data_IF_848792071832
#
_entry.id   IF_848792071832
#
_cell.length_a   1.000
_cell.length_b   1.000
_cell.length_c   1.000
_cell.angle_alpha   90.00
_cell.angle_beta   90.00
_cell.angle_gamma   90.00
#
_symmetry.space_group_name_H-M   'P 1'
#
loop_
_entity.id
_entity.type
_entity.pdbx_description
1 polymer ?
#
# COMPACT_ATOMS: atom_id res chain seq x y z
N UNK A 1 20.74 -6.49 -12.51
CA UNK A 1 20.75 -5.05 -13.13
C UNK A 1 20.89 -4.81 -14.96
N UNK A 2 20.17 -4.31 -15.29
CA UNK A 2 19.55 -4.60 -17.04
C UNK A 2 21.13 -3.67 -17.68
N UNK A 3 22.29 -4.34 -17.91
CA UNK A 3 23.34 -3.69 -18.08
C UNK A 3 23.21 -2.34 -19.39
N UNK A 4 21.79 -2.02 -19.76
CA UNK A 4 21.65 -1.25 -20.74
C UNK A 4 21.69 0.01 -20.22
N UNK A 5 22.99 1.55 -20.12
CA UNK A 5 22.74 2.61 -20.12
C UNK A 5 21.43 3.23 -20.37
N UNK A 6 21.39 3.14 -21.70
CA UNK A 6 19.80 4.07 -21.89
C UNK A 6 18.75 3.74 -21.08
N UNK A 7 18.33 2.99 -21.05
CA UNK A 7 17.53 1.97 -20.15
C UNK A 7 17.26 2.83 -18.91
N UNK A 8 18.68 2.69 -18.24
CA UNK A 8 18.64 3.35 -17.02
C UNK A 8 18.24 4.86 -17.03
N UNK A 9 18.67 5.41 -17.95
CA UNK A 9 18.82 6.88 -18.04
C UNK A 9 17.30 7.34 -18.28
N UNK A 10 16.20 6.46 -19.01
CA UNK A 10 15.26 6.34 -19.60
C UNK A 10 14.50 6.52 -17.42
N UNK A 11 14.56 5.47 -17.56
CA UNK A 11 13.81 5.10 -16.21
C UNK A 11 14.01 5.77 -15.02
N UNK A 12 15.39 6.22 -15.23
CA UNK A 12 15.95 7.38 -13.69
C UNK A 12 15.12 8.46 -13.77
N UNK A 13 14.73 8.50 -14.49
CA UNK A 13 13.92 10.31 -15.34
C UNK A 13 12.08 9.43 -15.13
N UNK A 14 11.72 8.29 -15.11
CA UNK A 14 10.60 8.01 -15.34
C UNK A 14 9.99 7.73 -14.03
N UNK A 15 10.90 7.26 -12.91
CA UNK A 15 10.64 7.09 -11.64
C UNK A 15 10.01 8.11 -10.93
N UNK A 16 9.95 9.36 -11.36
CA UNK A 16 9.58 10.95 -10.79
C UNK A 16 8.29 10.88 -11.23
N UNK A 17 7.86 10.03 -12.49
CA UNK A 17 6.85 10.67 -13.11
C UNK A 17 6.04 10.59 -11.70
N UNK A 18 5.58 10.38 -10.98
CA UNK A 18 4.05 10.10 -9.67
C UNK A 18 3.96 11.24 -9.29
N UNK A 19 5.23 11.95 -9.34
CA UNK A 19 4.72 13.91 -9.00
C UNK A 19 4.04 14.49 -9.77
N UNK A 20 3.96 14.61 -11.08
CA UNK A 20 3.07 15.16 -12.40
C UNK A 20 1.39 14.73 -11.70
N UNK A 21 1.37 13.85 -11.08
CA UNK A 21 -0.29 13.09 -10.60
C UNK A 21 -0.39 13.26 -9.04
N UNK A 22 0.61 13.76 -8.40
CA UNK A 22 -0.05 14.32 -7.11
C UNK A 22 -0.29 15.35 -7.20
N UNK A 23 -1.84 15.65 -6.78
CA UNK A 23 -2.46 17.19 -6.55
C UNK A 23 -2.55 17.35 -4.50
N UNK A 24 -1.88 18.26 -4.65
CA UNK A 24 -1.38 19.29 -3.58
C UNK A 24 -2.82 19.77 -2.87
N UNK A 25 -3.76 20.11 -3.27
CA UNK A 25 -4.67 21.13 -3.47
C UNK A 25 -5.63 19.90 -2.56
N UNK A 26 -5.80 19.12 -3.20
CA UNK A 26 -6.72 17.61 -2.38
C UNK A 26 -5.72 16.83 -1.54
N UNK A 27 -4.09 16.86 -1.87
CA UNK A 27 -3.54 15.98 -0.74
C UNK A 27 -3.86 14.13 -1.58
N UNK A 28 -4.07 14.28 -2.78
CA UNK A 28 -3.97 12.70 -3.09
C UNK A 28 -3.35 12.61 -4.99
N UNK A 29 -2.67 11.45 -4.78
CA UNK A 29 -2.94 10.79 -6.60
C UNK A 29 -4.21 11.35 -7.53
N UNK A 30 -4.44 11.75 -8.22
CA UNK A 30 -5.13 12.11 -9.21
C UNK A 30 -5.10 12.04 -10.82
N UNK A 31 -6.22 11.36 -11.52
CA UNK A 31 -6.29 11.35 -12.76
C UNK A 31 -5.94 12.94 -13.73
N UNK A 32 -4.93 12.95 -14.69
CA UNK A 32 -4.45 13.94 -15.62
C UNK A 32 -4.40 13.72 -16.50
N UNK A 33 -5.32 14.91 -17.48
CA UNK A 33 -5.43 14.42 -19.27
C UNK A 33 -4.20 14.80 -19.99
N UNK A 34 -3.74 14.67 -20.88
CA UNK A 34 -2.93 14.84 -22.15
C UNK A 34 -2.73 16.30 -21.87
N UNK A 35 -3.81 17.47 -21.65
CA UNK A 35 -3.89 18.29 -22.01
C UNK A 35 -3.31 19.21 -20.12
N UNK A 36 -2.81 18.68 -19.81
CA UNK A 36 -2.20 18.76 -18.31
C UNK A 36 -3.48 19.50 -17.29
N UNK A 37 -4.47 18.71 -17.52
CA UNK A 37 -5.91 19.16 -16.62
C UNK A 37 -6.34 17.99 -15.88
N UNK A 38 -6.31 18.31 -14.31
CA UNK A 38 -6.91 17.46 -13.78
C UNK A 38 -8.49 16.93 -14.53
N UNK A 39 -8.47 15.55 -13.81
CA UNK A 39 -10.39 14.91 -13.98
C UNK A 39 -10.94 15.51 -13.39
N UNK A 40 -12.19 16.07 -13.70
CA UNK A 40 -13.23 16.96 -13.25
C UNK A 40 -14.76 16.20 -13.44
N UNK A 41 -15.43 16.00 -12.39
CA UNK A 41 -15.43 16.08 -11.09
C UNK A 41 -14.16 14.85 -10.26
N UNK A 42 -13.89 15.63 -9.17
CA UNK A 42 -13.03 14.78 -8.00
C UNK A 42 -13.69 14.22 -6.80
N UNK A 43 -13.81 13.00 -6.62
CA UNK A 43 -14.40 12.41 -5.64
C UNK A 43 -13.20 11.19 -4.70
N UNK A 44 -12.39 11.35 -4.01
CA UNK A 44 -11.50 10.55 -3.58
C UNK A 44 -12.14 9.02 -3.08
N UNK A 45 -13.12 9.45 -3.25
CA UNK A 45 -13.76 7.96 -2.40
C UNK A 45 -14.34 6.89 -4.06
N UNK A 46 -14.28 7.20 -4.93
CA UNK A 46 -15.03 7.10 -6.24
C UNK A 46 -14.18 6.27 -6.25
N UNK A 47 -14.45 4.94 -7.09
CA UNK A 47 -13.53 3.77 -7.46
C UNK A 47 -13.75 3.66 -8.89
N UNK A 48 -12.66 3.32 -9.63
CA UNK A 48 -12.31 3.29 -10.97
C UNK A 48 -11.89 4.64 -11.64
N UNK A 49 -12.50 4.80 -12.85
CA UNK A 49 -11.87 6.07 -13.11
C UNK A 49 -10.12 5.88 -13.94
N UNK A 50 -9.14 6.77 -13.28
CA UNK A 50 -7.96 6.90 -13.43
C UNK A 50 -7.32 4.89 -12.58
N UNK A 51 -7.89 4.78 -12.13
CA UNK A 51 -7.48 3.82 -11.16
C UNK A 51 -7.87 2.10 -11.05
N UNK A 52 -7.42 1.58 -10.75
CA UNK A 52 -7.57 0.10 -11.34
C UNK A 52 -8.03 -0.56 -10.28
N UNK A 53 -9.13 -1.25 -9.62
CA UNK A 53 -9.27 -1.87 -8.60
C UNK A 53 -9.40 -1.10 -7.42
N UNK A 54 -9.76 0.27 -7.49
CA UNK A 54 -9.76 1.08 -6.51
C UNK A 54 -9.84 2.44 -6.84
N UNK A 55 -9.63 3.31 -5.60
CA UNK A 55 -10.00 4.84 -5.47
C UNK A 55 -8.44 5.28 -5.10
N UNK A 56 -8.36 6.88 -5.03
CA UNK A 56 -7.82 7.60 -4.99
C UNK A 56 -7.02 7.31 -3.16
N UNK A 57 -7.65 6.49 -2.24
CA UNK A 57 -6.87 6.57 -1.24
C UNK A 57 -5.98 5.56 -0.71
N UNK A 58 -6.13 4.38 -1.95
CA UNK A 58 -5.90 3.23 -2.26
C UNK A 58 -3.94 3.56 -3.02
N UNK A 59 -4.50 4.39 -4.62
CA UNK A 59 -3.23 4.81 -5.07
C UNK A 59 -2.61 5.65 -4.67
N UNK A 60 -2.44 6.47 -3.88
CA UNK A 60 -2.05 7.50 -3.32
C UNK A 60 -0.78 7.24 -2.94
N UNK A 61 -0.65 5.63 -2.17
CA UNK A 61 0.93 4.85 -1.66
C UNK A 61 1.50 4.56 -2.95
N UNK A 62 0.84 4.16 -3.64
CA UNK A 62 2.10 3.49 -4.48
C UNK A 62 2.92 4.03 -5.30
N UNK A 63 3.99 4.41 -4.24
CA UNK A 63 5.18 4.87 -4.69
C UNK A 63 6.52 4.26 -3.94
N UNK A 64 6.84 2.65 -4.29
CA UNK A 64 7.44 2.18 -3.16
C UNK A 64 8.96 2.25 -3.24
N UNK A 65 9.19 2.58 -4.25
CA UNK A 65 11.08 3.12 -4.74
C UNK A 65 11.08 4.79 -4.47
N UNK A 66 10.42 5.28 -3.81
CA UNK A 66 10.83 6.62 -3.42
C UNK A 66 10.03 7.04 -2.39
N UNK A 67 9.63 6.50 -1.09
CA UNK A 67 8.68 6.99 -0.24
C UNK A 67 9.43 8.29 0.45
N UNK A 68 10.01 8.63 0.34
CA UNK A 68 10.73 10.10 0.66
C UNK A 68 10.20 10.90 0.43
N UNK A 69 10.08 10.72 -1.41
CA UNK A 69 9.28 12.14 -2.05
C UNK A 69 8.17 11.84 -2.05
N UNK A 70 7.77 10.82 -1.97
CA UNK A 70 6.41 10.58 -1.62
C UNK A 70 5.95 11.73 -0.44
N UNK A 71 6.65 11.10 0.75
CA UNK A 71 6.78 12.10 2.02
C UNK A 71 6.30 13.91 1.91
N UNK A 72 7.89 13.92 0.81
CA UNK A 72 7.84 15.30 0.55
C UNK A 72 6.57 16.42 -0.16
N UNK A 73 6.43 15.26 -1.02
CA UNK A 73 4.87 15.91 -1.30
C UNK A 73 3.51 16.52 -0.63
N UNK A 74 3.81 15.89 0.58
CA UNK A 74 2.75 16.07 1.56
C UNK A 74 3.29 17.12 2.93
N UNK A 75 4.53 17.68 2.39
CA UNK A 75 5.65 18.88 2.88
C UNK A 75 5.36 18.25 4.27
N UNK A 76 5.40 16.93 5.27
CA UNK A 76 6.25 16.53 6.20
C UNK A 76 6.03 15.44 7.02
N UNK A 77 6.35 14.66 7.57
CA UNK A 77 6.39 13.34 8.26
C UNK A 77 5.00 13.62 8.64
N UNK A 78 4.61 14.68 9.43
CA UNK A 78 3.29 14.91 10.41
C UNK A 78 2.03 14.22 9.57
N UNK A 79 2.34 15.56 8.38
CA UNK A 79 1.00 15.54 7.44
C UNK A 79 0.75 14.26 6.76
N UNK A 80 1.77 13.59 6.47
CA UNK A 80 1.64 12.48 5.77
C UNK A 80 1.61 11.13 6.42
N UNK A 81 1.71 11.31 8.23
CA UNK A 81 0.88 10.24 8.87
C UNK A 81 -0.43 10.51 9.38
N UNK A 82 -0.65 12.06 9.49
CA UNK A 82 -2.05 12.39 9.67
C UNK A 82 -3.21 12.20 8.43
N UNK A 83 -2.80 11.62 7.20
CA UNK A 83 -3.24 11.43 6.14
C UNK A 83 -3.46 9.51 6.12
N UNK A 84 -2.22 9.48 6.45
CA UNK A 84 -2.48 8.05 6.65
C UNK A 84 -3.57 7.17 7.59
N UNK A 85 -3.09 8.27 8.79
CA UNK A 85 -3.94 8.00 9.85
C UNK A 85 -5.83 7.41 9.71
N UNK A 86 -6.03 8.90 8.74
CA UNK A 86 -7.11 8.87 7.82
C UNK A 86 -7.89 7.82 7.19
N UNK A 87 -7.30 6.84 6.99
CA UNK A 87 -7.39 5.90 5.56
C UNK A 87 -8.20 4.60 6.86
N UNK A 88 -7.57 4.81 8.16
CA UNK A 88 -7.91 3.72 8.99
C UNK A 88 -9.34 4.39 9.99
N UNK A 89 -9.45 5.44 9.97
CA UNK A 89 -10.23 6.15 10.58
C UNK A 89 -11.84 6.63 10.06
N UNK A 90 -11.61 6.82 8.72
CA UNK A 90 -12.54 7.00 7.83
C UNK A 90 -13.58 6.19 7.85
N UNK A 91 -15.02 5.91 7.70
CA UNK A 91 -15.79 5.27 7.54
C UNK A 91 -15.46 4.47 6.04
N UNK A 92 -16.07 3.47 5.87
CA UNK A 92 -15.54 2.16 4.96
C UNK A 92 -17.05 2.05 3.99
N UNK A 93 -16.99 3.61 3.63
CA UNK A 93 -18.10 4.12 2.40
C UNK A 93 -17.97 3.50 1.21
N UNK A 94 -18.59 3.29 0.20
CA UNK A 94 -18.39 2.49 -0.90
C UNK A 94 -19.26 3.65 -2.14
N UNK A 95 -18.23 3.93 -2.53
CA UNK A 95 -18.83 4.75 -4.06
C UNK A 95 -18.36 4.29 -5.42
N UNK A 96 -19.44 3.37 -6.35
CA UNK A 96 -19.19 2.62 -7.15
C UNK A 96 -18.02 2.79 -8.03
N UNK A 97 -18.61 4.30 -8.46
CA UNK A 97 -18.37 5.17 -9.76
C UNK A 97 -18.24 4.44 -11.25
N UNK A 98 -17.49 4.19 -11.60
CA UNK A 98 -16.91 3.79 -13.16
C UNK A 98 -17.45 2.45 -12.91
N UNK A 99 -17.35 1.81 -12.49
CA UNK A 99 -17.89 0.20 -11.73
C UNK A 99 -19.16 0.35 -12.28
N UNK A 100 -19.96 0.78 -12.00
CA UNK A 100 -21.48 1.33 -12.09
C UNK A 100 -22.22 0.48 -10.83
N UNK A 101 -21.22 -0.46 -10.46
CA UNK A 101 -21.87 -1.57 -9.66
C UNK A 101 -21.12 -2.21 -8.19
N UNK A 102 -21.36 -2.24 -7.16
CA UNK A 102 -20.23 -2.61 -6.33
C UNK A 102 -20.14 -4.21 -6.68
N UNK A 103 -18.54 -4.27 -6.40
CA UNK A 103 -17.50 -5.39 -6.72
C UNK A 103 -16.96 -5.65 -5.56
N UNK A 104 -16.60 -6.87 -5.98
CA UNK A 104 -16.26 -7.85 -4.67
C UNK A 104 -15.23 -7.22 -3.48
N UNK A 105 -14.20 -7.09 -3.77
CA UNK A 105 -13.24 -6.13 -3.38
C UNK A 105 -13.77 -4.55 -2.52
N UNK A 106 -15.04 -4.20 -2.86
CA UNK A 106 -15.31 -2.98 -2.25
C UNK A 106 -16.32 -3.56 -0.79
N UNK A 107 -16.55 -5.09 -1.28
CA UNK A 107 -17.49 -5.53 -0.47
C UNK A 107 -16.29 -5.91 1.13
N UNK A 108 -14.88 -6.52 0.32
CA UNK A 108 -14.12 -7.08 1.49
C UNK A 108 -13.87 -6.08 1.97
N UNK A 109 -13.61 -4.59 1.69
CA UNK A 109 -13.08 -3.51 2.32
C UNK A 109 -14.17 -3.27 3.40
N UNK A 110 -15.73 -3.32 3.30
CA UNK A 110 -16.68 -2.87 4.02
C UNK A 110 -16.91 -3.83 4.89
N UNK A 111 -16.50 -5.30 4.86
CA UNK A 111 -16.53 -6.22 5.81
C UNK A 111 -14.81 -6.39 6.63
N UNK A 112 -13.63 -6.18 6.23
CA UNK A 112 -12.67 -5.84 6.82
C UNK A 112 -12.74 -4.75 8.07
N UNK A 113 -13.53 -3.70 7.94
CA UNK A 113 -14.57 -2.66 8.99
C UNK A 113 -12.50 -1.95 9.25
N UNK A 114 -11.88 -1.68 8.55
CA UNK A 114 -10.43 -0.45 8.81
C UNK A 114 -10.88 0.73 7.83
N UNK A 115 -11.66 1.03 7.72
CA UNK A 115 -12.15 2.72 7.51
C UNK A 115 -11.87 1.99 5.62
N UNK A 116 -10.74 3.01 4.81
CA UNK A 116 -10.81 3.08 3.98
C UNK A 116 -8.89 1.62 3.38
N UNK A 117 -9.40 1.17 4.05
CA UNK A 117 -7.80 0.28 3.91
C UNK A 117 -8.61 -0.65 2.94
N UNK A 118 -9.09 -1.27 2.23
CA UNK A 118 -8.98 -2.58 1.25
C UNK A 118 -7.88 -3.32 1.20
N UNK A 119 -7.47 -4.07 2.40
CA UNK A 119 -6.61 -5.18 2.62
C UNK A 119 -6.83 -6.11 1.72
N UNK A 120 -7.86 -6.65 1.01
CA UNK A 120 -8.18 -7.67 0.11
C UNK A 120 -7.24 -7.36 -0.99
N UNK A 121 -7.15 -6.28 -1.65
CA UNK A 121 -6.17 -5.59 -3.01
C UNK A 121 -4.88 -5.38 -2.43
N UNK A 122 -4.35 -5.58 -3.56
CA UNK A 122 -2.82 -5.14 -3.35
C UNK A 122 -2.55 -3.78 -3.39
N UNK A 123 -3.00 -2.62 -4.28
CA UNK A 123 -2.78 -1.39 -4.32
C UNK A 123 -2.42 -0.37 -3.03
N UNK A 124 -2.84 -1.26 -1.97
CA UNK A 124 -2.55 -0.60 -0.30
C UNK A 124 -1.88 -1.64 0.96
N UNK A 125 -1.56 -2.45 0.51
CA UNK A 125 -1.29 -4.04 1.19
C UNK A 125 0.50 -3.08 2.02
N UNK A 126 0.94 -2.90 1.55
CA UNK A 126 2.24 -1.96 1.65
C UNK A 126 2.54 -0.84 2.83
N UNK A 127 0.95 0.07 2.76
CA UNK A 127 1.09 1.24 2.72
C UNK A 127 1.11 1.47 4.59
N UNK A 128 0.44 0.40 5.53
CA UNK A 128 0.82 0.14 7.32
C UNK A 128 2.47 0.68 7.48
N UNK A 129 3.57 -0.01 6.45
CA UNK A 129 4.52 0.14 6.31
C UNK A 129 5.28 1.13 6.22
N UNK A 130 4.62 2.09 5.48
CA UNK A 130 5.01 3.35 5.36
C UNK A 130 5.28 4.52 6.64
N UNK A 131 4.58 4.25 7.77
CA UNK A 131 4.98 4.99 8.44
C UNK A 131 6.42 4.83 9.16
N UNK A 132 6.92 3.87 8.65
CA UNK A 132 8.33 3.44 9.42
C UNK A 132 9.06 4.75 8.70
N UNK A 133 8.62 4.91 7.48
CA UNK A 133 9.56 5.72 6.79
C UNK A 133 9.82 7.11 7.39
N UNK A 134 8.34 7.53 7.96
CA UNK A 134 7.94 8.95 8.49
C UNK A 134 8.27 8.96 10.14
N UNK A 135 9.14 8.11 10.75
CA UNK A 135 9.79 8.48 11.81
C UNK A 135 8.84 7.79 13.12
N UNK A 136 7.52 7.13 12.47
CA UNK A 136 6.41 6.19 13.50
C UNK A 136 6.53 4.76 13.35
N UNK A 137 7.44 4.32 13.63
CA UNK A 137 7.62 2.69 13.25
C UNK A 137 6.80 1.65 14.07
N UNK A 138 6.16 2.74 15.38
CA UNK A 138 5.46 2.15 16.47
C UNK A 138 3.64 2.00 15.75
N UNK A 139 3.15 3.09 14.47
CA UNK A 139 1.99 3.01 14.14
C UNK A 139 2.06 1.83 12.92
N UNK A 140 3.32 1.52 12.41
CA UNK A 140 3.25 0.32 11.54
C UNK A 140 3.03 -0.95 12.19
N UNK A 141 3.92 -1.19 13.55
CA UNK A 141 3.87 -2.33 13.93
C UNK A 141 2.38 -2.58 14.58
N UNK A 142 1.77 -1.47 15.18
CA UNK A 142 0.08 -1.60 15.79
C UNK A 142 -0.45 -2.04 14.53
N UNK A 143 -0.71 -1.48 13.12
CA UNK A 143 -1.93 -1.81 11.88
C UNK A 143 -1.02 -2.70 11.44
N UNK A 144 -0.07 -3.52 11.08
CA UNK A 144 0.21 -4.74 10.50
C UNK A 144 0.01 -5.57 11.69
N UNK A 145 -0.27 -5.70 12.95
CA UNK A 145 -0.96 -6.50 14.24
C UNK A 145 -1.86 -6.24 13.72
N UNK A 146 -3.08 -5.57 14.21
CA UNK A 146 -4.01 -5.53 13.74
C UNK A 146 -4.64 -6.21 12.66
N UNK A 147 -4.44 -5.56 11.38
CA UNK A 147 -4.63 -6.44 10.14
C UNK A 147 -4.28 -8.41 10.10
N UNK A 148 -3.29 -8.86 10.66
CA UNK A 148 -3.05 -10.16 10.98
C UNK A 148 -4.14 -10.95 11.67
N UNK A 149 -4.28 -10.40 13.00
CA UNK A 149 -5.13 -10.22 13.67
C UNK A 149 -6.77 -10.77 13.71
N UNK A 150 -7.10 -9.74 12.69
CA UNK A 150 -8.14 -9.47 12.42
C UNK A 150 -9.19 -9.83 10.83
N UNK A 151 -8.40 -9.57 10.13
CA UNK A 151 -8.60 -10.12 8.83
C UNK A 151 -8.15 -11.52 8.62
N UNK A 152 -7.13 -12.38 9.29
CA UNK A 152 -6.67 -14.02 8.52
C UNK A 152 -7.33 -14.72 9.83
N UNK A 153 -7.41 -16.06 9.71
CA UNK A 153 -7.63 -16.97 10.11
C UNK A 153 -8.14 -18.48 9.60
N UNK A 154 -7.96 -19.38 10.72
CA UNK A 154 -7.56 -20.81 10.14
C UNK A 154 -8.51 -21.32 9.52
N UNK A 155 -9.50 -20.58 8.60
CA UNK A 155 -10.63 -21.35 7.94
C UNK A 155 -10.62 -21.39 6.76
N UNK A 156 -11.67 -22.15 6.16
CA UNK A 156 -11.77 -21.76 4.62
C UNK A 156 -11.99 -20.73 4.06
N UNK A 157 -12.48 -19.47 4.58
CA UNK A 157 -12.38 -18.26 4.55
C UNK A 157 -11.25 -17.44 5.23
N UNK A 158 -9.93 -17.83 5.17
CA UNK A 158 -9.00 -17.17 5.72
C UNK A 158 -8.37 -15.99 5.28
N UNK A 159 -8.61 -15.60 4.07
CA UNK A 159 -8.18 -14.48 3.44
C UNK A 159 -9.24 -13.70 3.47
N UNK A 160 -8.80 -12.05 3.84
CA UNK A 160 -9.95 -11.29 3.51
C UNK A 160 -10.16 -10.45 2.37
N UNK A 161 -9.81 -11.32 1.13
CA UNK A 161 -10.02 -11.31 -0.42
C UNK A 161 -9.39 -12.33 -1.08
N UNK A 162 -9.07 -12.10 -2.34
CA UNK A 162 -8.83 -13.26 -3.50
C UNK A 162 -6.98 -13.31 -3.04
N UNK A 163 -6.59 -14.45 -3.11
CA UNK A 163 -5.27 -14.72 -2.39
C UNK A 163 -3.98 -14.48 -3.88
N UNK A 164 -4.61 -13.94 -4.59
CA UNK A 164 -4.14 -13.21 -5.92
C UNK A 164 -2.33 -13.94 -6.27
N UNK A 165 -2.35 -15.56 -6.50
CA UNK A 165 -1.09 -15.93 -6.84
C UNK A 165 0.21 -15.79 -6.05
N UNK A 166 -0.34 -15.97 -4.35
CA UNK A 166 0.65 -15.83 -3.48
C UNK A 166 0.74 -14.13 -2.74
N UNK A 167 0.52 -13.56 -3.34
CA UNK A 167 0.26 -11.85 -2.60
C UNK A 167 -0.32 -12.06 -1.36
N UNK A 168 -1.02 -12.03 -1.43
CA UNK A 168 -1.65 -12.30 0.17
C UNK A 168 -1.07 -13.40 1.15
N UNK A 169 -0.82 -14.46 0.64
CA UNK A 169 0.38 -15.56 1.68
C UNK A 169 1.39 -14.86 2.08
N UNK A 170 2.08 -14.16 0.97
CA UNK A 170 3.41 -13.75 0.99
C UNK A 170 3.30 -12.74 2.32
N UNK A 171 2.23 -11.85 1.75
CA UNK A 171 2.15 -10.65 2.90
C UNK A 171 2.49 -11.20 4.34
N UNK A 172 1.16 -12.23 4.68
CA UNK A 172 0.80 -12.18 5.53
C UNK A 172 2.01 -13.45 6.16
N UNK A 173 2.83 -13.98 5.75
CA UNK A 173 4.13 -14.95 6.09
C UNK A 173 5.01 -13.84 6.27
N UNK A 174 5.53 -13.09 5.61
CA UNK A 174 6.56 -11.60 6.07
C UNK A 174 5.67 -11.14 7.08
N UNK A 175 4.97 -10.53 7.17
CA UNK A 175 4.23 -9.88 8.13
C UNK A 175 4.24 -10.39 10.09
N UNK A 176 4.19 -12.01 9.47
CA UNK A 176 4.04 -12.61 10.82
C UNK A 176 5.33 -13.12 11.67
N UNK A 177 6.57 -13.06 10.47
CA UNK A 177 7.97 -12.78 10.53
C UNK A 177 8.44 -11.74 10.96
N UNK A 178 7.75 -10.36 11.19
CA UNK A 178 8.16 -8.98 11.41
C UNK A 178 8.83 -8.48 10.60
N UNK A 179 9.03 -8.46 9.31
CA UNK A 179 9.99 -8.25 8.01
C UNK A 179 8.98 -7.64 7.00
N UNK A 180 9.27 -6.82 6.46
CA UNK A 180 8.47 -6.61 4.58
C UNK A 180 8.96 -5.82 3.82
N UNK A 181 9.45 -6.31 2.49
CA UNK A 181 10.28 -5.46 1.83
C UNK A 181 8.94 -4.62 0.93
N UNK A 182 8.94 -3.11 1.29
CA UNK A 182 8.39 -2.22 1.00
C UNK A 182 8.38 -2.34 -0.23
N UNK A 183 9.41 -2.27 -0.91
CA UNK A 183 10.28 -2.14 -2.61
C UNK A 183 11.27 -3.44 -2.87
N UNK A 184 10.47 -4.61 -3.52
CA UNK A 184 11.60 -5.48 -3.74
C UNK A 184 12.31 -5.78 -4.77
N UNK A 185 12.21 -4.37 -5.18
CA UNK A 185 14.04 -3.86 -6.11
C UNK A 185 14.88 -3.87 -4.88
N UNK A 186 15.07 -3.53 -3.30
CA UNK A 186 16.02 -3.33 -2.84
C UNK A 186 16.65 -4.37 -1.86
N UNK A 187 17.43 -4.07 -1.08
CA UNK A 187 17.93 -5.07 -0.26
C UNK A 187 17.66 -4.77 1.10
N UNK A 188 16.64 -3.50 1.30
CA UNK A 188 15.90 -3.08 2.67
C UNK A 188 14.83 -3.63 2.91
N UNK A 189 14.42 -4.45 4.17
CA UNK A 189 13.35 -4.72 4.97
C UNK A 189 12.61 -3.85 6.23
N UNK A 190 11.67 -3.71 5.80
CA UNK A 190 10.94 -2.83 7.73
C UNK A 190 10.52 -3.72 8.44
N UNK A 191 11.15 -3.28 9.51
CA UNK A 191 10.61 -4.20 10.83
C UNK A 191 9.39 -3.73 10.98
N UNK A 192 8.28 -5.17 11.20
CA UNK A 192 6.72 -4.80 11.95
C UNK A 192 7.18 -5.23 12.98
N UNK A 193 5.48 -5.92 13.47
CA UNK A 193 4.97 -7.02 14.17
C UNK A 193 5.75 -8.71 14.27
N UNK A 194 7.01 -9.11 14.66
CA UNK A 194 6.45 -10.52 14.43
C UNK A 194 4.89 -11.09 15.49
N UNK A 195 4.79 -12.29 14.74
CA UNK A 195 3.85 -12.84 15.65
C UNK A 195 4.30 -14.27 16.68
N UNK A 196 5.69 -14.40 16.32
CA UNK A 196 6.41 -15.23 16.99
C UNK A 196 7.34 -15.14 17.54
N UNK A 197 7.70 -15.63 19.02
CA UNK A 197 8.63 -15.31 20.23
C UNK A 197 10.64 -15.79 19.21
N UNK A 198 10.24 -16.72 18.32
CA UNK A 198 11.52 -16.75 17.64
C UNK A 198 11.05 -17.42 16.21
N UNK A 199 11.82 -17.52 15.22
CA UNK A 199 11.57 -17.99 13.95
C UNK A 199 13.09 -18.15 13.66
N UNK A 200 13.21 -19.17 12.91
CA UNK A 200 14.59 -19.32 11.81
C UNK A 200 14.58 -19.92 10.37
N UNK A 201 15.18 -18.88 9.62
CA UNK A 201 15.00 -19.08 8.57
C UNK A 201 16.56 -19.74 7.95
N UNK A 202 16.41 -21.09 7.37
CA UNK A 202 17.61 -21.97 7.01
C UNK A 202 17.95 -21.33 5.24
N UNK A 203 18.82 -20.78 5.10
CA UNK A 203 19.48 -20.27 3.85
C UNK A 203 19.79 -21.64 2.96
N UNK A 204 19.91 -21.07 1.17
CA UNK A 204 20.36 -22.10 0.42
C UNK A 204 22.19 -22.52 0.98
N UNK A 205 22.82 -21.72 1.84
CA UNK A 205 23.67 -22.17 1.99
C UNK A 205 24.01 -22.74 3.27
N UNK A 206 23.14 -23.12 3.72
CA UNK A 206 22.96 -23.93 5.65
C UNK A 206 23.49 -23.12 6.61
N UNK A 207 23.29 -21.44 6.28
CA UNK A 207 23.05 -20.39 7.15
C UNK A 207 22.05 -20.10 7.92
N UNK A 208 21.76 -19.84 9.01
CA UNK A 208 20.24 -19.60 9.70
C UNK A 208 20.55 -18.36 9.82
N UNK A 209 19.43 -17.55 9.80
CA UNK A 209 18.88 -16.37 10.49
C UNK A 209 17.72 -16.66 11.21
N UNK A 210 18.24 -15.56 11.87
CA UNK A 210 17.16 -16.19 13.67
C UNK A 210 16.93 -14.68 13.66
#
# INVERSE_FOLDING_TARGET
MIGNKHYQEVFARQMYNYKNVFDPSVGFMRGKGLDGKWQEPFDPLEWGGPFCEGNAWHYTWSVFHDVEGLIDLFGSDQKFTIKMDSVFTLPSTIKPGTYGGVIHEMKEMELAGMGQYAHGNQPIQHMPYLYSYAGQPWKTQYWVRQIVERLYNATERGYPGDEDQGGMSSWYILSSLGIYAVCPGTDEYVIGSPLFKKATITLENGNKFV
#
